data_IF_986440825184
#
_entry.id   IF_986440825184
#
_cell.length_a   1.000
_cell.length_b   1.000
_cell.length_c   1.000
_cell.angle_alpha   90.00
_cell.angle_beta   90.00
_cell.angle_gamma   90.00
#
_symmetry.space_group_name_H-M   'P 1'
#
loop_
_entity.id
_entity.type
_entity.pdbx_description
1 polymer ?
#
# COMPACT_ATOMS: atom_id res chain seq x y z
N UNK A 1 14.84 -8.98 -17.44
CA UNK A 1 13.86 -7.81 -17.92
C UNK A 1 13.26 -7.41 -16.43
N UNK A 2 13.54 -6.36 -16.24
CA UNK A 2 12.89 -5.75 -14.46
C UNK A 2 11.59 -5.84 -14.69
N UNK A 3 10.41 -6.27 -13.60
CA UNK A 3 8.86 -6.26 -13.52
C UNK A 3 8.42 -4.84 -13.91
N UNK A 4 7.21 -4.67 -14.40
CA UNK A 4 6.69 -3.69 -14.47
C UNK A 4 7.12 -2.58 -13.60
N UNK A 5 6.45 -3.21 -11.97
CA UNK A 5 6.58 -2.08 -10.89
C UNK A 5 8.06 -1.55 -10.53
N UNK A 6 8.71 -2.95 -10.34
CA UNK A 6 10.24 -2.17 -10.44
C UNK A 6 10.29 -0.60 -11.67
N UNK A 7 9.51 -0.49 -12.86
CA UNK A 7 10.09 0.16 -13.84
C UNK A 7 9.79 1.24 -13.35
N UNK A 8 8.18 1.65 -12.50
CA UNK A 8 7.49 2.63 -12.31
C UNK A 8 8.14 3.29 -11.20
N UNK A 9 8.60 2.63 -10.05
CA UNK A 9 9.48 2.94 -9.10
C UNK A 9 10.58 3.73 -9.58
N UNK A 10 11.32 3.16 -10.16
CA UNK A 10 12.36 3.57 -10.42
C UNK A 10 12.89 4.46 -11.37
N UNK A 11 10.82 4.73 -12.46
CA UNK A 11 11.31 6.12 -13.33
C UNK A 11 11.05 7.02 -12.27
N UNK A 12 10.11 6.95 -10.88
CA UNK A 12 9.54 8.52 -10.65
C UNK A 12 11.10 8.34 -9.63
N UNK A 13 11.75 7.68 -8.94
CA UNK A 13 12.87 8.31 -8.44
C UNK A 13 14.18 8.81 -9.33
N UNK A 14 13.74 8.01 -10.78
CA UNK A 14 14.57 9.49 -11.90
C UNK A 14 14.65 10.69 -11.42
N UNK A 15 13.10 10.80 -11.75
CA UNK A 15 12.46 12.11 -11.70
C UNK A 15 12.30 13.03 -10.87
N UNK A 16 12.39 12.48 -9.64
CA UNK A 16 12.98 13.03 -8.37
C UNK A 16 14.42 13.62 -7.90
N UNK A 17 15.17 12.66 -8.51
CA UNK A 17 16.81 12.77 -8.56
C UNK A 17 16.93 13.85 -9.29
N UNK A 18 16.30 13.77 -10.37
CA UNK A 18 16.48 15.44 -11.29
C UNK A 18 16.19 16.74 -11.11
N UNK A 19 15.15 16.29 -10.51
CA UNK A 19 14.73 17.56 -9.85
C UNK A 19 15.62 18.09 -8.94
N UNK A 20 15.76 17.17 -8.08
CA UNK A 20 17.19 17.70 -6.57
C UNK A 20 18.20 18.43 -7.37
N UNK A 21 18.55 17.81 -8.81
CA UNK A 21 19.85 18.42 -9.48
C UNK A 21 19.34 19.46 -9.75
N UNK A 22 18.03 20.06 -10.22
CA UNK A 22 17.41 21.19 -10.73
C UNK A 22 17.14 22.50 -9.64
N UNK A 23 16.75 21.78 -8.62
CA UNK A 23 16.14 22.77 -7.57
C UNK A 23 15.05 23.10 -8.04
N UNK A 24 14.23 24.10 -6.60
CA UNK A 24 12.74 23.86 -6.89
C UNK A 24 12.74 25.57 -7.46
N UNK A 25 13.65 26.89 -7.56
CA UNK A 25 13.05 27.75 -8.16
C UNK A 25 13.19 27.75 -10.02
N UNK A 26 13.81 26.88 -10.32
CA UNK A 26 13.63 26.38 -11.94
C UNK A 26 13.45 25.23 -12.27
N UNK A 27 12.36 24.60 -11.65
CA UNK A 27 11.79 22.97 -11.39
C UNK A 27 10.61 23.44 -12.88
N UNK A 28 10.10 24.66 -12.45
CA UNK A 28 8.69 24.67 -13.11
C UNK A 28 9.19 25.09 -14.67
N UNK A 29 10.23 25.90 -15.27
CA UNK A 29 10.32 25.92 -16.23
C UNK A 29 11.12 24.45 -17.11
N UNK A 30 11.80 23.55 -16.14
CA UNK A 30 12.62 22.72 -16.36
C UNK A 30 11.54 21.42 -16.68
N UNK A 31 10.65 21.50 -16.34
CA UNK A 31 9.78 20.15 -16.24
C UNK A 31 8.44 20.47 -17.00
N UNK A 32 8.01 21.73 -17.29
CA UNK A 32 7.04 22.19 -17.96
C UNK A 32 6.50 21.02 -18.98
N UNK A 33 5.62 20.17 -19.10
CA UNK A 33 4.88 19.63 -19.72
C UNK A 33 4.09 20.11 -20.90
N UNK A 34 3.88 21.44 -20.96
CA UNK A 34 3.34 22.13 -21.93
C UNK A 34 4.39 22.25 -23.40
N UNK A 35 5.81 22.50 -22.98
CA UNK A 35 7.68 22.62 -23.48
C UNK A 35 7.66 21.05 -23.78
N UNK A 36 7.73 19.80 -22.76
CA UNK A 36 8.42 18.61 -23.60
C UNK A 36 6.72 17.78 -22.95
N UNK A 37 6.32 17.71 -23.82
CA UNK A 37 4.58 16.97 -24.03
C UNK A 37 4.64 15.25 -23.60
N UNK A 38 6.03 15.05 -24.24
CA UNK A 38 6.30 13.67 -24.43
C UNK A 38 8.12 13.25 -23.57
N UNK A 39 8.33 11.82 -23.10
CA UNK A 39 9.43 11.69 -22.93
C UNK A 39 10.76 12.11 -23.63
N UNK A 40 10.33 11.59 -25.29
CA UNK A 40 11.38 12.04 -26.09
C UNK A 40 11.91 13.25 -26.35
N UNK A 41 10.76 14.23 -25.83
CA UNK A 41 11.08 15.79 -25.99
C UNK A 41 11.51 16.42 -24.98
N UNK A 42 11.40 15.64 -23.84
CA UNK A 42 11.99 15.97 -22.80
C UNK A 42 13.75 15.61 -22.51
N UNK A 43 14.20 14.38 -23.21
CA UNK A 43 15.29 13.42 -23.24
C UNK A 43 16.70 14.19 -24.22
N UNK A 44 15.70 14.82 -25.12
CA UNK A 44 16.61 15.22 -26.13
C UNK A 44 17.47 16.55 -25.66
N UNK A 45 16.75 17.42 -25.19
CA UNK A 45 16.99 18.16 -23.82
C UNK A 45 17.84 18.07 -22.85
N UNK A 46 17.50 17.21 -21.83
CA UNK A 46 17.70 16.90 -20.51
C UNK A 46 18.62 15.34 -20.45
N UNK A 47 18.46 14.79 -21.31
CA UNK A 47 19.49 13.32 -21.72
C UNK A 47 20.93 13.41 -20.35
N UNK A 48 21.89 14.65 -20.74
CA UNK A 48 22.83 14.39 -19.56
C UNK A 48 22.82 15.00 -18.28
N UNK A 49 21.58 15.35 -17.89
CA UNK A 49 21.35 15.50 -16.80
C UNK A 49 20.32 14.34 -16.47
N UNK A 50 19.48 13.58 -17.29
CA UNK A 50 19.00 12.57 -16.38
C UNK A 50 20.07 11.48 -16.58
N UNK A 51 21.09 11.37 -16.98
CA UNK A 51 22.39 10.10 -16.78
C UNK A 51 22.98 10.50 -15.19
N UNK A 52 23.07 11.89 -15.13
CA UNK A 52 23.70 12.53 -14.06
C UNK A 52 23.02 12.24 -12.52
N UNK A 53 21.21 11.77 -12.87
CA UNK A 53 20.50 11.75 -11.60
C UNK A 53 20.65 10.61 -11.74
N UNK A 54 20.20 9.56 -12.90
CA UNK A 54 20.39 8.29 -12.87
C UNK A 54 21.40 7.57 -11.64
N UNK A 55 22.65 8.04 -11.33
CA UNK A 55 23.98 8.09 -10.90
C UNK A 55 23.90 7.93 -9.78
N UNK A 56 22.52 8.70 -9.07
CA UNK A 56 21.94 8.80 -7.89
C UNK A 56 20.74 8.11 -7.40
N UNK A 57 20.53 7.14 -8.18
CA UNK A 57 19.90 6.16 -7.71
C UNK A 57 20.11 4.75 -7.53
N UNK A 58 19.76 3.89 -6.79
CA UNK A 58 20.52 2.48 -6.23
C UNK A 58 18.89 2.05 -6.27
N UNK A 59 18.66 1.11 -7.68
CA UNK A 59 17.80 0.42 -7.96
C UNK A 59 17.99 -1.19 -8.43
N UNK A 60 18.45 -1.95 -8.12
CA UNK A 60 19.21 -2.98 -8.49
C UNK A 60 18.12 -4.08 -9.62
N UNK A 61 19.06 -4.11 -10.70
CA UNK A 61 18.25 -4.71 -11.77
C UNK A 61 17.60 -3.87 -12.79
N UNK A 62 17.99 -2.85 -12.88
CA UNK A 62 17.33 -1.53 -13.83
C UNK A 62 18.03 -0.80 -14.18
N UNK A 63 18.20 -0.23 -15.20
CA UNK A 63 19.33 0.13 -16.10
C UNK A 63 18.26 1.51 -16.62
N UNK A 64 19.47 2.37 -16.88
CA UNK A 64 19.06 3.51 -17.61
C UNK A 64 18.46 3.38 -19.11
N UNK A 65 18.63 1.89 -19.65
CA UNK A 65 17.98 2.31 -20.84
C UNK A 65 17.15 1.27 -20.65
N UNK A 66 16.43 0.89 -19.68
CA UNK A 66 14.97 -0.03 -19.33
C UNK A 66 14.18 1.42 -19.05
N UNK A 67 14.57 1.96 -17.94
CA UNK A 67 13.97 3.38 -17.89
C UNK A 67 13.69 3.85 -18.76
N UNK A 68 14.05 4.45 -19.51
CA UNK A 68 14.13 5.72 -20.76
C UNK A 68 13.06 4.67 -22.16
N UNK A 69 13.36 3.58 -22.10
CA UNK A 69 12.11 2.79 -22.99
C UNK A 69 11.06 2.28 -22.44
N UNK A 70 10.76 2.62 -21.16
CA UNK A 70 9.92 2.07 -20.33
C UNK A 70 9.16 3.54 -20.71
N UNK A 71 9.65 4.54 -20.32
CA UNK A 71 9.03 5.79 -20.10
C UNK A 71 8.25 6.74 -22.05
N UNK A 72 9.57 6.41 -22.47
CA UNK A 72 9.65 6.80 -24.40
C UNK A 72 7.98 5.98 -24.41
N UNK A 73 7.86 4.39 -24.13
CA UNK A 73 6.34 3.84 -24.09
C UNK A 73 5.51 4.08 -23.61
N UNK A 74 5.41 4.81 -22.57
CA UNK A 74 4.51 4.74 -21.83
C UNK A 74 4.25 6.34 -20.81
N UNK A 75 3.96 7.44 -21.53
CA UNK A 75 3.66 8.53 -21.61
C UNK A 75 3.17 9.22 -20.21
N UNK A 76 2.25 8.86 -19.66
CA UNK A 76 1.53 9.10 -18.71
C UNK A 76 2.26 8.59 -17.63
N UNK A 77 3.39 7.79 -17.26
CA UNK A 77 4.25 7.85 -16.78
C UNK A 77 5.27 8.58 -16.41
N UNK A 78 5.78 8.82 -17.29
CA UNK A 78 6.70 10.36 -17.68
C UNK A 78 5.97 10.98 -17.11
N UNK A 79 4.47 11.87 -17.51
CA UNK A 79 3.87 12.70 -17.06
C UNK A 79 3.71 12.76 -15.01
N UNK A 80 3.57 12.05 -14.73
CA UNK A 80 3.13 11.30 -13.19
C UNK A 80 4.73 11.49 -12.60
N UNK A 81 5.89 11.01 -13.10
CA UNK A 81 7.04 11.41 -11.98
C UNK A 81 7.50 12.40 -12.70
N UNK A 82 7.06 12.89 -13.45
CA UNK A 82 7.16 14.71 -13.83
C UNK A 82 6.20 15.34 -12.50
N UNK A 83 5.32 15.10 -12.85
CA UNK A 83 4.62 15.97 -11.76
C UNK A 83 4.59 16.01 -10.55
N UNK A 84 5.23 14.65 -10.07
CA UNK A 84 5.40 13.91 -8.51
C UNK A 84 7.04 14.59 -7.88
N UNK A 85 7.43 14.45 -8.69
CA UNK A 85 9.09 15.29 -9.31
C UNK A 85 8.84 16.97 -8.48
N UNK A 86 7.86 17.30 -9.15
CA UNK A 86 7.68 19.25 -8.99
C UNK A 86 7.35 19.28 -7.76
N UNK A 87 5.94 18.70 -7.22
CA UNK A 87 5.59 18.84 -6.20
C UNK A 87 6.36 18.20 -4.74
N UNK A 88 7.06 17.23 -5.24
CA UNK A 88 8.22 16.78 -3.86
C UNK A 88 9.24 17.58 -3.55
N UNK A 89 9.99 18.28 -4.56
CA UNK A 89 11.30 19.35 -4.80
C UNK A 89 10.35 20.80 -3.76
N UNK A 90 8.92 20.73 -4.66
CA UNK A 90 8.39 22.58 -3.80
C UNK A 90 7.82 22.30 -2.07
N UNK A 91 7.52 21.27 -2.08
CA UNK A 91 7.26 20.98 -0.08
C UNK A 91 7.94 20.23 0.20
N UNK A 92 9.48 20.04 0.22
CA UNK A 92 10.49 19.11 0.60
C UNK A 92 10.33 20.05 2.56
N UNK A 93 10.77 21.45 2.16
CA UNK A 93 10.90 22.26 3.34
C UNK A 93 9.41 22.66 4.41
N UNK A 94 8.44 21.89 3.89
CA UNK A 94 7.43 22.01 4.38
C UNK A 94 6.96 20.30 4.98
N UNK A 95 8.38 19.12 4.51
CA UNK A 95 7.48 18.17 5.06
C UNK A 95 8.66 18.14 6.35
N UNK A 96 9.97 18.45 6.24
CA UNK A 96 10.71 19.17 7.59
C UNK A 96 11.67 19.96 6.72
N UNK A 97 11.47 20.91 7.83
CA UNK A 97 12.94 21.91 7.12
C UNK A 97 14.00 21.80 7.26
N UNK A 98 14.63 20.80 7.98
CA UNK A 98 16.32 20.20 7.47
C UNK A 98 16.61 19.72 6.61
N UNK A 99 15.36 19.29 5.51
CA UNK A 99 15.94 18.91 4.26
C UNK A 99 16.26 20.24 3.44
N UNK A 100 17.85 20.05 3.23
CA UNK A 100 18.48 21.65 2.39
C UNK A 100 18.55 21.05 0.96
N UNK A 101 17.30 20.57 0.27
CA UNK A 101 17.23 19.68 -0.96
C UNK A 101 16.93 21.02 -2.01
N UNK A 102 15.80 21.40 -1.45
CA UNK A 102 15.23 22.12 -2.24
C UNK A 102 16.10 23.39 -2.98
N UNK A 103 17.44 23.73 -2.78
CA UNK A 103 18.42 24.28 -3.27
C UNK A 103 18.92 23.14 -4.36
N UNK A 104 19.70 23.74 -5.69
CA UNK A 104 20.30 22.77 -6.43
C UNK A 104 21.43 21.80 -6.00
N UNK A 105 21.30 20.93 -6.31
CA UNK A 105 21.91 19.95 -5.61
C UNK A 105 21.39 18.55 -5.47
N UNK A 106 22.23 17.23 -4.74
CA UNK A 106 21.87 16.38 -4.26
C UNK A 106 22.17 16.44 -2.64
N UNK A 107 22.93 17.17 -2.01
CA UNK A 107 23.01 17.15 -0.72
C UNK A 107 23.43 16.14 -0.28
N UNK A 108 24.26 15.03 -1.17
CA UNK A 108 24.45 13.98 -0.29
C UNK A 108 23.40 12.44 -0.68
N UNK A 109 22.18 12.61 -0.91
CA UNK A 109 20.97 11.96 -0.72
C UNK A 109 21.03 11.14 -2.45
N UNK A 110 20.76 9.93 -2.37
CA UNK A 110 20.23 8.84 -3.09
C UNK A 110 19.03 8.21 -2.93
N UNK A 111 18.14 8.05 -4.06
CA UNK A 111 17.00 7.24 -4.16
C UNK A 111 17.11 5.93 -4.16
N UNK A 112 16.86 5.12 -2.95
CA UNK A 112 16.72 3.47 -2.67
C UNK A 112 15.91 2.98 -3.29
N UNK A 113 15.53 1.74 -3.95
CA UNK A 113 14.81 0.80 -4.27
C UNK A 113 15.03 -0.36 -4.49
N UNK A 114 14.83 -0.94 -3.25
CA UNK A 114 15.25 -2.84 -2.88
C UNK A 114 16.64 -3.02 -3.50
N UNK A 115 16.66 -1.80 -2.67
CA UNK A 115 18.53 -2.17 -2.10
C UNK A 115 18.85 -2.57 -1.13
N UNK A 116 19.89 -3.27 -0.93
CA UNK A 116 20.45 -4.10 0.74
C UNK A 116 20.27 -3.26 1.45
N UNK A 117 21.19 -2.34 1.43
CA UNK A 117 21.64 -1.29 2.56
C UNK A 117 20.57 -0.77 3.73
N UNK A 118 20.03 0.17 2.87
CA UNK A 118 18.55 0.86 3.09
C UNK A 118 17.52 0.19 3.66
N UNK A 119 16.56 -0.23 2.29
CA UNK A 119 15.34 -0.87 2.53
C UNK A 119 15.85 -2.79 3.29
N UNK A 120 16.91 -3.03 2.54
CA UNK A 120 17.07 -4.80 2.85
C UNK A 120 17.02 -4.18 4.75
N UNK A 121 17.77 -3.49 5.07
CA UNK A 121 18.29 -3.44 6.49
C UNK A 121 17.05 -3.18 7.48
N UNK A 122 16.31 -2.38 6.78
CA UNK A 122 14.64 -1.68 7.59
C UNK A 122 14.17 -2.84 7.35
N UNK A 123 14.30 -3.60 6.53
CA UNK A 123 12.93 -5.34 6.40
C UNK A 123 13.32 -5.96 7.78
N UNK A 124 14.65 -6.19 7.85
CA UNK A 124 15.75 -6.90 9.11
C UNK A 124 14.92 -6.62 10.36
N UNK A 125 15.19 -4.90 10.59
CA UNK A 125 14.71 -4.31 11.66
C UNK A 125 13.54 -4.58 12.13
N UNK A 126 12.35 -3.85 11.29
CA UNK A 126 11.18 -4.17 10.92
C UNK A 126 10.64 -6.02 11.50
N UNK A 127 11.17 -6.95 10.75
CA UNK A 127 11.12 -7.84 11.03
C UNK A 127 11.32 -8.82 12.57
N UNK A 128 12.47 -7.65 13.27
CA UNK A 128 12.83 -7.88 15.00
C UNK A 128 11.80 -7.30 15.47
N UNK A 129 11.14 -6.05 15.25
CA UNK A 129 10.32 -5.38 15.70
C UNK A 129 8.99 -6.13 15.99
N UNK A 130 8.82 -6.49 15.16
CA UNK A 130 7.09 -7.19 14.89
C UNK A 130 7.34 -8.76 15.48
N UNK A 131 8.64 -9.28 15.62
CA UNK A 131 8.38 -10.57 16.72
C UNK A 131 8.07 -9.54 18.24
N UNK A 132 8.55 -8.80 18.83
CA UNK A 132 7.98 -8.14 19.70
C UNK A 132 6.84 -8.75 20.30
N UNK A 133 5.89 -8.41 21.57
CA UNK A 133 4.75 -8.53 22.17
C UNK A 133 4.68 -7.23 21.72
N UNK A 134 3.08 -7.56 21.16
CA UNK A 134 2.09 -5.72 21.21
C UNK A 134 1.72 -5.54 22.32
N UNK A 135 1.85 -4.24 22.94
CA UNK A 135 1.42 -3.90 24.31
C UNK A 135 -0.17 -3.27 24.01
N UNK A 136 -0.01 -2.31 22.75
CA UNK A 136 -0.62 -1.23 22.58
C UNK A 136 -1.72 -2.06 21.70
N UNK A 137 -3.52 -1.47 22.84
CA UNK A 137 -4.52 -2.03 23.06
C UNK A 137 -5.18 -1.82 22.00
N UNK A 138 -5.64 -2.73 20.92
CA UNK A 138 -6.39 -2.57 19.81
C UNK A 138 -5.36 -2.78 18.45
N UNK A 139 -4.29 -3.23 18.97
CA UNK A 139 -3.25 -3.56 17.75
C UNK A 139 -2.85 -4.81 17.57
N UNK A 140 -2.46 -5.47 16.20
CA UNK A 140 -1.88 -6.32 16.30
C UNK A 140 -0.69 -6.45 15.19
N UNK A 141 0.41 -7.59 15.34
CA UNK A 141 1.22 -7.66 14.73
C UNK A 141 0.96 -6.82 13.01
N UNK A 142 1.82 -5.93 12.41
CA UNK A 142 2.02 -6.02 11.01
C UNK A 142 2.02 -7.51 10.16
N UNK A 143 1.18 -7.95 9.21
CA UNK A 143 1.43 -9.00 7.87
C UNK A 143 2.54 -8.91 7.19
N UNK A 144 2.60 -7.86 6.93
CA UNK A 144 3.95 -7.45 6.20
C UNK A 144 4.71 -5.99 6.59
N UNK A 145 5.34 -5.30 6.09
CA UNK A 145 6.46 -4.03 6.37
C UNK A 145 5.41 -3.17 5.88
N UNK A 146 4.57 -3.39 4.76
CA UNK A 146 3.80 -1.99 4.18
C UNK A 146 2.49 -2.02 4.70
N UNK A 147 2.52 -2.67 5.57
CA UNK A 147 1.61 -1.97 6.70
C UNK A 147 1.99 -1.40 8.02
N UNK A 148 3.25 -1.27 7.94
CA UNK A 148 3.86 -0.52 8.66
C UNK A 148 4.28 0.94 8.43
N UNK A 149 4.67 0.52 7.06
CA UNK A 149 5.13 1.65 6.00
C UNK A 149 5.07 1.13 4.72
N UNK A 150 4.29 1.90 3.62
CA UNK A 150 3.92 1.41 2.52
C UNK A 150 5.12 1.87 1.35
N UNK A 151 6.43 2.60 2.19
CA UNK A 151 7.63 3.17 1.19
C UNK A 151 8.28 2.44 0.06
N UNK A 152 7.81 2.18 -0.78
CA UNK A 152 8.16 2.22 -2.30
C UNK A 152 9.88 2.67 -2.55
N UNK A 153 10.06 3.99 -2.17
CA UNK A 153 11.16 4.06 -2.11
C UNK A 153 11.87 4.73 -0.95
N UNK A 154 12.90 5.19 -1.26
CA UNK A 154 13.37 5.78 0.75
C UNK A 154 14.58 6.93 -0.51
N UNK A 155 14.63 8.33 -0.35
CA UNK A 155 15.47 8.85 0.02
C UNK A 155 16.77 9.08 1.12
N UNK A 156 17.61 8.79 0.85
CA UNK A 156 18.78 8.59 1.80
C UNK A 156 19.93 9.29 1.77
N UNK A 157 20.70 9.35 3.46
CA UNK A 157 22.26 9.73 3.20
C UNK A 157 23.11 8.86 3.23
N UNK A 158 24.42 8.71 3.22
CA UNK A 158 25.50 7.87 3.43
C UNK A 158 25.28 7.45 4.86
N UNK A 159 24.99 9.09 5.88
CA UNK A 159 24.99 8.64 7.52
C UNK A 159 23.45 8.03 7.41
N UNK A 160 22.64 8.02 7.12
CA UNK A 160 21.27 7.07 7.27
C UNK A 160 21.50 5.42 7.13
N UNK A 161 22.25 5.51 5.87
CA UNK A 161 23.28 3.97 5.98
C UNK A 161 23.89 3.40 6.90
N UNK A 162 24.57 4.49 7.58
CA UNK A 162 25.64 3.76 8.80
C UNK A 162 24.69 3.98 9.88
N UNK A 163 23.76 4.53 10.09
CA UNK A 163 23.05 4.83 11.10
C UNK A 163 22.46 3.54 11.73
N UNK A 164 21.67 3.21 10.22
CA UNK A 164 20.93 2.02 9.81
C UNK A 164 21.58 0.57 10.16
N UNK A 165 22.99 0.46 9.66
CA UNK A 165 23.68 -0.59 9.99
C UNK A 165 24.11 -0.65 11.10
N UNK A 166 24.64 0.07 11.39
CA UNK A 166 24.64 0.47 13.31
C UNK A 166 23.57 -0.23 14.19
N UNK A 167 22.66 0.38 14.05
CA UNK A 167 21.43 -0.34 14.98
C UNK A 167 21.21 -1.55 14.83
N UNK A 168 21.12 -1.53 13.33
CA UNK A 168 21.28 -3.71 13.30
C UNK A 168 22.06 -4.82 13.92
N UNK A 169 23.12 -3.84 14.15
CA UNK A 169 24.65 -4.52 14.86
C UNK A 169 24.27 -4.71 15.91
N UNK A 170 23.74 -3.95 16.67
CA UNK A 170 23.72 -3.28 17.87
C UNK A 170 22.22 -4.39 18.34
N UNK A 171 21.02 -4.10 17.67
CA UNK A 171 20.07 -4.55 17.79
C UNK A 171 20.33 -5.86 18.22
N UNK A 172 19.38 -6.44 19.64
CA UNK A 172 19.10 -7.53 20.37
C UNK A 172 18.11 -8.32 20.14
N UNK A 173 17.88 -9.56 19.64
CA UNK A 173 16.85 -10.37 18.95
C UNK A 173 16.01 -10.39 20.63
N UNK A 174 14.81 -10.12 20.26
CA UNK A 174 13.90 -9.57 21.24
C UNK A 174 13.92 -8.49 22.17
N UNK A 175 14.43 -8.00 21.94
CA UNK A 175 14.27 -6.33 22.96
C UNK A 175 14.32 -5.03 22.09
N UNK A 176 14.71 -5.28 20.45
CA UNK A 176 14.14 -4.49 19.60
C UNK A 176 13.05 -4.11 19.02
N UNK A 177 12.39 -3.61 19.63
CA UNK A 177 10.29 -3.19 19.16
C UNK A 177 10.23 -1.89 18.31
N UNK A 178 9.12 -1.85 17.81
CA UNK A 178 8.55 -0.72 16.99
C UNK A 178 9.07 0.73 17.58
N UNK A 179 8.94 0.98 18.81
CA UNK A 179 9.28 1.94 19.82
C UNK A 179 10.52 2.51 18.81
N UNK A 180 11.56 1.63 19.38
CA UNK A 180 13.01 1.93 18.82
C UNK A 180 13.04 2.23 17.17
N UNK A 181 12.85 1.03 16.32
CA UNK A 181 12.32 1.44 15.16
C UNK A 181 11.80 2.61 14.55
N UNK A 182 10.70 3.19 15.15
CA UNK A 182 10.10 4.90 15.18
C UNK A 182 10.65 5.96 15.54
N UNK A 183 11.81 6.00 16.42
CA UNK A 183 12.72 6.74 16.87
C UNK A 183 13.84 6.68 15.79
N UNK A 184 14.35 5.66 15.61
CA UNK A 184 15.35 5.73 14.76
C UNK A 184 15.27 6.10 13.34
N UNK A 185 13.86 5.78 12.94
CA UNK A 185 13.49 6.42 11.50
C UNK A 185 13.03 7.88 11.81
N UNK A 186 12.48 8.53 12.71
CA UNK A 186 12.18 9.72 12.92
C UNK A 186 13.15 10.64 13.19
N UNK A 187 14.36 10.45 13.85
CA UNK A 187 15.78 11.06 13.83
C UNK A 187 16.10 11.30 12.68
N UNK A 188 16.12 10.18 11.71
CA UNK A 188 16.77 10.33 10.68
C UNK A 188 15.77 10.86 9.30
N UNK A 189 14.50 11.11 9.18
CA UNK A 189 13.71 12.20 8.93
C UNK A 189 13.99 13.44 9.60
N UNK A 190 13.75 13.93 10.67
CA UNK A 190 14.59 14.80 11.47
C UNK A 190 15.91 15.88 11.24
N UNK A 191 16.97 14.81 10.82
CA UNK A 191 18.17 15.20 10.43
C UNK A 191 17.93 15.37 8.79
N UNK A 192 17.40 15.72 7.98
CA UNK A 192 17.48 15.60 6.79
C UNK A 192 17.92 14.26 5.76
N UNK A 193 18.25 12.87 6.85
CA UNK A 193 18.87 12.61 6.36
C UNK A 193 18.43 10.83 5.19
N UNK A 194 17.14 10.78 5.84
CA UNK A 194 16.08 9.87 4.76
C UNK A 194 14.36 10.78 5.19
N UNK A 195 14.00 10.31 3.32
CA UNK A 195 12.80 10.34 3.21
C UNK A 195 12.27 8.82 2.94
N UNK A 196 11.16 8.40 3.59
CA UNK A 196 10.19 7.27 3.47
C UNK A 196 9.28 7.84 2.22
N UNK A 197 9.34 7.16 1.27
CA UNK A 197 8.17 7.58 -0.25
C UNK A 197 7.70 6.63 -0.61
N UNK A 198 6.05 7.14 -1.09
CA UNK A 198 5.38 6.03 -1.61
C UNK A 198 4.79 6.90 -2.64
N UNK A 199 5.55 6.77 -4.04
CA UNK A 199 4.72 7.63 -4.86
C UNK A 199 3.59 6.95 -5.58
N UNK A 200 2.53 7.53 -6.14
CA UNK A 200 1.33 6.92 -6.67
C UNK A 200 1.17 7.66 -8.03
N UNK A 201 1.05 6.95 -8.95
CA UNK A 201 0.61 7.25 -10.30
C UNK A 201 -0.37 8.55 -10.22
N UNK A 202 -0.17 9.86 -11.13
CA UNK A 202 -1.47 10.68 -11.48
C UNK A 202 -0.85 11.24 -12.60
N UNK A 203 -1.78 11.61 -13.45
CA UNK A 203 -1.86 12.58 -14.44
C UNK A 203 -2.51 13.73 -14.46
N UNK A 204 -2.89 13.99 -13.16
CA UNK A 204 -3.74 15.41 -12.82
C UNK A 204 -2.46 16.82 -12.18
N UNK A 205 -2.76 16.83 -10.91
CA UNK A 205 -2.22 17.72 -10.23
C UNK A 205 -1.78 16.49 -9.20
N UNK A 206 -0.19 16.58 -8.69
CA UNK A 206 0.29 15.85 -7.47
C UNK A 206 -0.21 16.98 -6.23
N UNK A 207 -0.27 15.69 -4.68
CA UNK A 207 -0.12 16.33 -3.34
C UNK A 207 0.68 15.88 -2.92
N UNK A 208 1.31 16.10 -1.53
CA UNK A 208 2.02 15.44 -0.65
C UNK A 208 0.92 15.63 0.56
N UNK A 209 1.29 14.32 1.18
CA UNK A 209 0.12 13.65 1.98
C UNK A 209 1.44 13.29 3.22
N UNK A 210 1.52 13.78 4.23
CA UNK A 210 2.45 13.17 5.69
C UNK A 210 1.52 12.64 6.29
N UNK A 211 2.17 10.79 6.39
CA UNK A 211 1.65 10.31 7.19
C UNK A 211 2.16 9.81 8.43
N UNK A 212 1.59 9.47 10.09
CA UNK A 212 1.97 9.93 11.03
C UNK A 212 3.25 10.93 11.62
N UNK A 213 2.94 11.98 11.27
CA UNK A 213 3.97 13.32 11.11
C UNK A 213 2.96 13.72 12.32
N UNK A 214 1.52 13.84 12.16
CA UNK A 214 1.10 14.94 12.89
C UNK A 214 -0.21 13.38 13.91
N UNK A 215 0.06 13.35 15.05
CA UNK A 215 -1.15 11.89 14.75
C UNK A 215 -2.38 12.73 15.38
N UNK A 216 -2.73 14.11 15.75
CA UNK A 216 -3.87 14.94 16.16
C UNK A 216 -4.36 14.71 14.79
N UNK A 217 -3.83 15.76 14.24
CA UNK A 217 -4.83 16.12 12.56
C UNK A 217 -5.15 14.40 12.08
N UNK A 218 -4.03 13.71 12.03
CA UNK A 218 -4.89 12.21 11.53
C UNK A 218 -6.10 11.56 12.40
N UNK A 219 -6.06 11.65 13.45
CA UNK A 219 -7.27 11.48 14.73
C UNK A 219 -8.80 12.05 13.85
N UNK A 220 -8.37 13.52 13.79
CA UNK A 220 -9.36 14.15 13.40
C UNK A 220 -10.26 13.93 11.72
N UNK A 221 -9.29 13.44 10.74
CA UNK A 221 -9.62 12.21 9.31
C UNK A 221 -10.33 11.38 9.51
N UNK A 222 -9.76 10.64 10.87
CA UNK A 222 -10.36 9.10 11.40
C UNK A 222 -11.92 9.49 11.86
N UNK A 223 -12.60 10.59 11.84
CA UNK A 223 -13.72 10.97 12.81
C UNK A 223 -14.80 10.76 11.45
N UNK A 224 -14.69 10.81 10.61
CA UNK A 224 -15.41 10.59 9.28
C UNK A 224 -16.19 8.83 8.99
N UNK A 225 -15.22 8.09 9.79
CA UNK A 225 -15.42 6.68 9.43
C UNK A 225 -17.08 5.73 9.85
N UNK A 226 -17.90 6.70 9.42
CA UNK A 226 -19.26 6.11 9.80
C UNK A 226 -20.01 5.02 9.05
N UNK A 227 -19.95 3.48 9.62
CA UNK A 227 -21.16 2.74 8.81
C UNK A 227 -22.42 3.18 9.12
N UNK A 228 -22.76 3.43 7.35
CA UNK A 228 -24.46 3.67 6.79
C UNK A 228 -25.04 2.35 6.86
N UNK A 229 -24.14 1.21 6.78
CA UNK A 229 -25.08 -0.13 6.81
C UNK A 229 -24.24 -0.94 5.61
N UNK A 230 -25.30 -2.15 5.00
CA UNK A 230 -24.02 -3.07 4.23
C UNK A 230 -25.23 -3.31 2.74
N UNK A 231 -24.59 -3.51 1.69
CA UNK A 231 -25.20 -3.95 0.42
C UNK A 231 -26.35 -5.00 1.21
N UNK A 232 -27.34 -5.00 0.13
CA UNK A 232 -28.29 -6.54 0.36
C UNK A 232 -27.87 -7.65 -0.54
N UNK A 233 -26.40 -8.05 -0.02
CA UNK A 233 -26.06 -9.20 -0.47
C UNK A 233 -26.60 -10.42 0.29
N UNK A 234 -27.33 -11.27 -1.07
CA UNK A 234 -27.63 -12.73 -0.87
C UNK A 234 -26.58 -13.86 -1.04
N UNK A 235 -27.33 -15.07 -0.18
CA UNK A 235 -26.60 -16.31 -0.59
C UNK A 235 -26.40 -16.90 -2.34
N UNK A 236 -25.01 -16.83 -2.69
CA UNK A 236 -24.88 -17.52 -3.95
C UNK A 236 -25.40 -18.79 -4.15
N UNK A 237 -26.35 -18.74 -5.39
CA UNK A 237 -26.75 -19.65 -5.95
C UNK A 237 -25.96 -20.25 -6.57
N UNK A 238 -26.32 -21.92 -7.10
CA UNK A 238 -25.16 -21.88 -8.12
C UNK A 238 -26.06 -22.56 -9.42
N UNK A 239 -25.66 -21.81 -11.13
CA UNK A 239 -26.66 -22.02 -11.83
C UNK A 239 -25.77 -22.34 -13.11
N UNK A 240 -26.16 -22.28 -14.18
CA UNK A 240 -24.87 -22.62 -15.37
C UNK A 240 -24.15 -21.68 -15.63
N UNK A 241 -23.50 -21.98 -16.50
CA UNK A 241 -22.15 -21.22 -17.41
C UNK A 241 -22.57 -20.36 -17.81
N UNK A 242 -22.18 -18.74 -17.85
CA UNK A 242 -23.15 -17.36 -18.03
C UNK A 242 -24.89 -17.23 -18.28
N UNK A 243 -24.88 -17.96 -16.97
CA UNK A 243 -26.16 -17.04 -16.41
C UNK A 243 -25.80 -16.47 -15.38
N UNK A 244 -26.84 -15.19 -15.25
CA UNK A 244 -26.83 -14.59 -13.99
C UNK A 244 -27.27 -14.91 -12.40
N UNK A 245 -26.56 -15.15 -11.32
CA UNK A 245 -26.66 -15.23 -9.79
C UNK A 245 -26.32 -13.96 -9.13
N UNK A 246 -26.32 -14.20 -8.08
CA UNK A 246 -25.85 -13.59 -6.27
C UNK A 246 -24.22 -13.27 -6.48
N UNK A 247 -24.27 -12.12 -6.26
CA UNK A 247 -22.72 -11.29 -6.10
C UNK A 247 -21.57 -12.41 -4.93
N UNK A 248 -20.65 -12.41 -4.97
CA UNK A 248 -19.58 -13.17 -3.87
C UNK A 248 -18.86 -11.84 -3.22
N UNK A 249 -19.73 -10.39 -3.04
CA UNK A 249 -18.69 -9.51 -2.63
C UNK A 249 -20.41 -8.86 -1.32
N UNK A 250 -19.47 -8.39 -0.04
CA UNK A 250 -20.31 -8.04 0.39
C UNK A 250 -19.69 -6.33 0.70
N UNK A 251 -20.60 -5.30 0.49
CA UNK A 251 -19.99 -3.86 0.96
C UNK A 251 -20.21 -3.69 2.66
N UNK A 252 -19.48 -3.30 3.05
CA UNK A 252 -20.13 -2.18 4.54
C UNK A 252 -19.72 -0.59 4.04
N UNK A 253 -20.86 -0.02 3.61
CA UNK A 253 -21.31 1.55 3.03
C UNK A 253 -20.60 2.33 4.12
N UNK A 254 -19.51 2.91 4.12
CA UNK A 254 -19.25 3.98 5.01
C UNK A 254 -19.87 5.75 4.31
N UNK A 255 -19.24 6.62 5.47
CA UNK A 255 -19.81 7.79 5.00
C UNK A 255 -18.88 8.61 3.57
N UNK A 256 -17.58 8.10 3.68
CA UNK A 256 -16.37 8.10 2.43
C UNK A 256 -16.07 6.96 2.40
N UNK A 257 -16.71 6.11 1.44
CA UNK A 257 -16.13 5.38 0.24
C UNK A 257 -17.02 3.94 0.89
N UNK A 258 -16.26 2.54 0.75
CA UNK A 258 -17.50 1.20 1.26
C UNK A 258 -15.66 0.39 1.86
N UNK A 259 -16.15 -0.38 2.18
CA UNK A 259 -15.16 -1.84 2.30
C UNK A 259 -15.64 -3.33 1.85
N UNK A 260 -14.77 -3.31 0.82
CA UNK A 260 -15.89 -4.90 0.13
C UNK A 260 -15.31 -5.76 0.71
N UNK A 261 -16.13 -6.62 1.10
CA UNK A 261 -15.41 -8.25 1.68
C UNK A 261 -15.62 -9.27 0.55
N UNK A 262 -14.51 -10.39 0.45
CA UNK A 262 -14.86 -10.98 -0.53
C UNK A 262 -13.83 -12.24 -0.13
N UNK A 263 -14.07 -13.62 -0.88
CA UNK A 263 -13.18 -14.42 -1.02
C UNK A 263 -12.36 -14.04 -2.61
N UNK A 264 -11.00 -13.97 -2.32
CA UNK A 264 -10.22 -14.35 -3.59
C UNK A 264 -9.76 -15.83 -4.57
N UNK A 265 -10.19 -15.90 -6.03
CA UNK A 265 -10.44 -17.02 -5.70
C UNK A 265 -9.25 -17.54 -6.78
N UNK A 266 -8.32 -16.54 -7.12
CA UNK A 266 -6.76 -16.20 -7.39
C UNK A 266 -5.70 -16.58 -6.61
N UNK A 267 -5.50 -15.79 -5.71
CA UNK A 267 -5.14 -15.46 -4.50
C UNK A 267 -5.16 -16.49 -3.36
N UNK A 268 -6.46 -17.20 -3.41
CA UNK A 268 -7.13 -18.38 -2.50
C UNK A 268 -6.89 -17.45 -1.11
N UNK A 269 -7.41 -16.77 -1.08
CA UNK A 269 -7.57 -15.52 0.09
C UNK A 269 -9.06 -15.12 0.66
N UNK A 270 -9.15 -14.90 2.03
CA UNK A 270 -10.28 -13.84 2.12
C UNK A 270 -9.52 -12.32 1.81
N UNK A 271 -10.59 -11.36 1.53
CA UNK A 271 -10.05 -9.84 1.14
C UNK A 271 -10.97 -9.08 1.67
N UNK A 272 -10.19 -8.02 2.91
CA UNK A 272 -11.63 -6.85 3.29
C UNK A 272 -10.46 -5.60 2.30
N UNK A 273 -11.55 -4.90 1.63
CA UNK A 273 -10.75 -3.75 0.72
C UNK A 273 -11.21 -2.63 1.06
N UNK A 274 -10.74 -1.38 0.99
CA UNK A 274 -11.30 0.01 1.12
C UNK A 274 -11.39 0.17 0.21
N UNK A 275 -12.91 0.81 -0.64
CA UNK A 275 -12.78 1.17 -1.86
C UNK A 275 -13.47 2.96 -1.58
N UNK A 276 -12.82 3.98 -2.32
CA UNK A 276 -13.05 5.18 -2.73
C UNK A 276 -12.57 5.59 -1.32
N UNK A 277 -12.16 7.12 -1.76
CA UNK A 277 -11.66 8.26 -0.78
C UNK A 277 -10.75 9.33 -1.80
N UNK A 278 -11.31 9.42 -2.73
CA UNK A 278 -10.27 10.42 -3.79
C UNK A 278 -9.82 9.62 -5.04
N UNK A 279 -9.88 10.35 -5.93
CA UNK A 279 -9.75 9.47 -7.28
C UNK A 279 -8.31 8.24 -7.72
N UNK A 280 -7.42 8.32 -6.88
CA UNK A 280 -6.42 7.44 -7.28
C UNK A 280 -5.61 6.37 -5.74
N UNK A 281 -6.55 6.64 -4.62
CA UNK A 281 -6.33 5.59 -3.64
C UNK A 281 -6.82 4.48 -3.12
N UNK A 282 -6.60 3.15 -3.75
CA UNK A 282 -7.25 1.94 -3.20
C UNK A 282 -6.78 2.35 -1.51
N UNK A 283 -7.46 2.55 -0.86
CA UNK A 283 -7.21 2.60 1.15
C UNK A 283 -6.23 1.52 1.59
N UNK A 284 -5.65 0.71 0.75
CA UNK A 284 -5.52 -0.75 1.12
C UNK A 284 -6.25 -1.70 1.34
N UNK A 285 -5.60 -3.65 1.83
CA UNK A 285 -6.75 -4.18 1.99
C UNK A 285 -5.92 -4.98 3.36
N UNK A 286 -6.87 -5.95 3.69
CA UNK A 286 -6.43 -7.25 4.82
C UNK A 286 -6.87 -8.26 3.67
N UNK A 287 -6.05 -8.92 3.57
CA UNK A 287 -5.68 -10.36 2.42
C UNK A 287 -5.18 -11.46 3.56
N UNK A 288 -5.99 -11.27 4.75
CA UNK A 288 -6.24 -12.47 5.43
C UNK A 288 -6.96 -12.90 6.47
N UNK A 289 -7.83 -13.78 6.29
CA UNK A 289 -9.17 -13.77 7.37
C UNK A 289 -8.46 -14.01 8.98
N UNK A 290 -7.32 -14.51 9.07
CA UNK A 290 -6.43 -14.81 10.32
C UNK A 290 -6.36 -13.06 11.31
N UNK A 291 -5.62 -12.35 10.28
CA UNK A 291 -5.79 -11.08 10.45
C UNK A 291 -6.88 -10.53 11.10
N UNK A 292 -7.85 -10.71 10.23
CA UNK A 292 -9.32 -9.89 10.15
C UNK A 292 -9.98 -10.39 11.39
N UNK A 293 -10.29 -11.44 11.84
CA UNK A 293 -10.80 -12.04 12.71
C UNK A 293 -10.02 -11.63 14.23
N UNK A 294 -8.49 -11.50 13.72
CA UNK A 294 -7.68 -10.86 15.01
C UNK A 294 -8.04 -9.43 15.44
N UNK A 295 -8.53 -8.38 13.87
CA UNK A 295 -8.91 -7.24 14.58
C UNK A 295 -10.60 -6.89 15.24
N UNK A 296 -10.97 -8.08 14.52
CA UNK A 296 -12.41 -8.26 15.27
C UNK A 296 -12.56 -8.04 16.28
N UNK A 297 -11.27 -8.98 16.99
CA UNK A 297 -11.97 -9.68 18.30
C UNK A 297 -11.69 -8.68 19.63
N UNK A 298 -10.89 -7.57 18.99
CA UNK A 298 -10.70 -6.59 19.86
C UNK A 298 -12.07 -5.90 20.24
N UNK A 299 -13.00 -5.85 19.48
CA UNK A 299 -14.57 -6.14 19.89
C UNK A 299 -15.26 -6.81 20.19
N UNK A 300 -15.44 -7.39 19.55
CA UNK A 300 -15.69 -8.67 19.59
C UNK A 300 -15.45 -10.27 19.38
N UNK A 301 -14.84 -10.97 20.45
CA UNK A 301 -14.43 -12.13 20.09
C UNK A 301 -15.19 -13.15 19.82
N UNK A 302 -15.80 -13.13 20.01
CA UNK A 302 -17.38 -14.63 20.04
C UNK A 302 -17.37 -14.28 18.54
N UNK A 303 -17.90 -13.40 17.86
CA UNK A 303 -18.12 -13.33 16.06
C UNK A 303 -16.73 -13.32 15.70
N UNK A 304 -15.92 -13.07 16.12
CA UNK A 304 -14.68 -13.22 15.57
C UNK A 304 -13.80 -14.41 15.45
N UNK A 305 -14.04 -15.41 16.52
CA UNK A 305 -13.86 -16.62 16.58
C UNK A 305 -15.07 -17.75 15.80
N UNK A 306 -16.40 -17.35 15.93
CA UNK A 306 -17.46 -18.20 14.54
C UNK A 306 -16.63 -17.57 13.35
N UNK A 307 -16.76 -16.81 13.13
CA UNK A 307 -16.52 -16.04 11.54
C UNK A 307 -15.00 -17.13 10.91
N UNK A 308 -14.09 -17.12 12.15
CA UNK A 308 -12.99 -17.79 11.57
C UNK A 308 -13.10 -19.32 11.53
N UNK A 309 -13.52 -19.76 12.46
CA UNK A 309 -14.02 -20.93 12.21
C UNK A 309 -14.53 -21.76 10.49
N UNK A 310 -15.68 -20.55 10.73
CA UNK A 310 -16.32 -20.63 9.44
C UNK A 310 -15.89 -20.36 8.13
N UNK A 311 -14.79 -19.63 8.15
CA UNK A 311 -13.75 -19.81 7.09
C UNK A 311 -13.03 -20.70 7.06
N UNK A 312 -12.57 -21.08 8.21
CA UNK A 312 -11.38 -21.95 7.99
C UNK A 312 -12.34 -23.78 7.52
N UNK A 313 -13.40 -24.40 8.27
CA UNK A 313 -13.77 -25.08 7.60
C UNK A 313 -14.63 -24.89 6.16
N UNK A 314 -14.68 -23.82 5.60
CA UNK A 314 -15.19 -23.81 4.02
C UNK A 314 -13.43 -23.71 3.45
N UNK A 315 -12.63 -23.07 3.96
CA UNK A 315 -11.41 -23.20 2.79
C UNK A 315 -10.92 -24.86 2.53
N UNK A 316 -10.93 -25.65 3.66
CA UNK A 316 -10.89 -26.98 4.05
C UNK A 316 -11.36 -27.61 2.14
N UNK A 317 -12.79 -27.29 2.24
CA UNK A 317 -13.88 -27.43 1.14
C UNK A 317 -13.64 -26.87 0.30
N UNK A 318 -13.18 -25.79 0.13
CA UNK A 318 -12.75 -24.74 -1.14
C UNK A 318 -11.77 -25.78 -1.91
N UNK A 319 -10.74 -26.09 -1.18
CA UNK A 319 -9.35 -26.59 -1.30
C UNK A 319 -9.66 -28.19 -1.58
N UNK A 320 -10.24 -29.17 -1.69
CA UNK A 320 -10.60 -30.24 -1.82
C UNK A 320 -11.57 -30.20 -3.17
N UNK A 321 -12.76 -29.20 -3.41
CA UNK A 321 -13.42 -29.02 -4.96
C UNK A 321 -12.31 -28.21 -5.53
N UNK A 322 -11.12 -27.50 -5.54
CA UNK A 322 -10.75 -26.45 -6.55
C UNK A 322 -9.74 -27.47 -7.08
N UNK A 323 -8.97 -28.31 -6.62
CA UNK A 323 -7.91 -29.39 -7.04
C UNK A 323 -8.46 -29.60 -8.35
N UNK A 324 -9.39 -30.43 -8.62
CA UNK A 324 -9.96 -31.29 -9.76
C UNK A 324 -10.02 -30.59 -10.97
N UNK A 325 -10.73 -29.31 -10.37
CA UNK A 325 -10.93 -28.07 -11.64
C UNK A 325 -9.28 -26.85 -11.79
N UNK A 326 -8.37 -27.14 -11.36
CA UNK A 326 -7.08 -26.70 -11.76
C UNK A 326 -6.57 -27.51 -12.13
N UNK A 327 -6.43 -28.87 -12.20
CA UNK A 327 -6.07 -29.93 -13.00
C UNK A 327 -6.59 -30.20 -15.01
N UNK A 328 -7.59 -29.52 -14.34
CA UNK A 328 -8.00 -29.58 -15.76
C UNK A 328 -8.30 -27.90 -16.28
N UNK A 329 -7.30 -27.03 -15.61
CA UNK A 329 -7.69 -26.01 -16.32
C UNK A 329 -7.45 -25.65 -18.03
N UNK A 330 -6.62 -26.18 -18.26
CA UNK A 330 -6.37 -26.14 -20.26
C UNK A 330 -7.16 -26.77 -20.67
N UNK A 331 -7.94 -27.48 -20.09
CA UNK A 331 -9.26 -27.98 -21.01
C UNK A 331 -10.41 -27.20 -20.79
N UNK A 332 -11.01 -26.26 -19.23
CA UNK A 332 -11.61 -25.84 -19.31
C UNK A 332 -11.66 -24.38 -19.89
N UNK A 333 -10.25 -23.68 -20.00
CA UNK A 333 -9.70 -22.64 -20.79
C UNK A 333 -9.72 -23.02 -22.58
N UNK A 334 -10.04 -23.65 -23.18
CA UNK A 334 -10.35 -24.31 -24.26
C UNK A 334 -11.39 -24.66 -24.55
N UNK A 335 -12.09 -24.97 -23.37
CA UNK A 335 -13.96 -25.12 -24.23
C UNK A 335 -14.28 -23.51 -23.85
N UNK A 336 -14.24 -22.50 -23.27
CA UNK A 336 -14.17 -20.96 -23.12
C UNK A 336 -13.31 -20.56 -21.65
N UNK A 337 -12.51 -19.32 -22.27
CA UNK A 337 -11.43 -18.62 -21.79
C UNK A 337 -11.87 -18.41 -20.03
N UNK A 338 -13.66 -18.63 -19.59
CA UNK A 338 -13.91 -17.71 -18.70
C UNK A 338 -14.40 -19.18 -18.13
N UNK A 339 -14.39 -20.15 -18.40
CA UNK A 339 -14.93 -21.29 -17.50
C UNK A 339 -14.72 -21.67 -16.40
N UNK A 340 -12.92 -21.24 -16.40
CA UNK A 340 -12.11 -22.22 -15.50
C UNK A 340 -12.40 -20.93 -14.15
N UNK A 341 -12.51 -19.59 -14.25
CA UNK A 341 -12.67 -18.35 -14.00
C UNK A 341 -13.96 -18.73 -12.95
N UNK A 342 -15.22 -19.01 -14.11
CA UNK A 342 -16.46 -19.26 -13.27
C UNK A 342 -16.89 -20.50 -12.25
N UNK A 343 -16.32 -21.91 -12.81
CA UNK A 343 -16.22 -22.91 -11.91
C UNK A 343 -15.92 -22.33 -10.36
N UNK A 344 -14.47 -21.63 -10.55
CA UNK A 344 -13.18 -21.36 -9.21
C UNK A 344 -14.22 -20.41 -8.36
N UNK A 345 -14.62 -19.49 -8.88
CA UNK A 345 -15.76 -18.48 -8.81
C UNK A 345 -16.78 -18.73 -7.62
N UNK A 346 -17.65 -19.84 -8.26
CA UNK A 346 -18.45 -20.53 -7.74
C UNK A 346 -18.40 -21.24 -6.47
N UNK A 347 -16.92 -22.07 -6.76
CA UNK A 347 -16.69 -23.38 -5.69
C UNK A 347 -16.41 -22.29 -4.26
N UNK A 348 -15.77 -21.17 -4.63
CA UNK A 348 -15.57 -20.11 -3.43
C UNK A 348 -16.83 -19.56 -2.54
N UNK A 349 -17.65 -19.42 -3.58
CA UNK A 349 -19.02 -18.73 -3.39
C UNK A 349 -19.72 -20.17 -2.15
N UNK A 350 -19.65 -21.09 -2.32
CA UNK A 350 -20.69 -21.87 -2.11
C UNK A 350 -19.96 -22.94 -0.55
N UNK A 351 -18.50 -22.49 -1.09
CA UNK A 351 -17.89 -22.97 0.51
C UNK A 351 -17.31 -21.96 1.61
N UNK A 352 -16.98 -21.12 0.79
CA UNK A 352 -16.81 -19.84 1.80
C UNK A 352 -17.62 -18.40 1.86
N UNK A 353 -17.60 -17.41 0.62
CA UNK A 353 -18.85 -16.95 1.06
C UNK A 353 -20.35 -16.81 1.98
N UNK A 354 -20.64 -18.18 1.52
CA UNK A 354 -21.64 -18.42 1.65
C UNK A 354 -22.43 -18.64 3.10
N UNK A 355 -20.64 -19.31 3.64
CA UNK A 355 -20.70 -19.29 5.50
C UNK A 355 -20.64 -18.11 6.02
N UNK A 356 -19.49 -17.12 5.68
CA UNK A 356 -19.19 -16.35 6.75
C UNK A 356 -19.66 -15.12 6.48
N UNK A 357 -20.66 -14.66 5.10
CA UNK A 357 -21.39 -13.18 4.99
C UNK A 357 -22.56 -13.64 5.59
N UNK A 358 -23.12 -14.56 6.23
CA UNK A 358 -24.34 -14.46 6.65
C UNK A 358 -24.04 -13.32 8.53
N UNK A 359 -23.27 -14.23 8.84
CA UNK A 359 -22.71 -13.61 10.45
C UNK A 359 -22.07 -12.49 10.44
N UNK A 360 -20.99 -12.47 9.39
CA UNK A 360 -20.52 -10.58 9.13
C UNK A 360 -22.15 -9.73 9.09
N UNK A 361 -22.87 -10.19 7.93
CA UNK A 361 -23.99 -9.65 8.03
C UNK A 361 -24.90 -9.25 9.00
N UNK A 362 -25.37 -9.77 9.74
CA UNK A 362 -25.65 -10.14 11.06
C UNK A 362 -25.04 -8.72 11.55
N UNK A 363 -23.56 -8.94 12.12
CA UNK A 363 -23.38 -8.57 13.12
C UNK A 363 -23.40 -6.87 12.31
N UNK A 364 -22.77 -6.61 11.61
CA UNK A 364 -22.42 -5.29 11.10
C UNK A 364 -24.31 -4.35 11.13
N UNK A 365 -25.13 -5.09 10.88
CA UNK A 365 -26.77 -4.64 10.94
C UNK A 365 -27.02 -4.73 12.37
N UNK A 366 -26.24 -4.57 13.54
CA UNK A 366 -27.07 -4.54 14.65
C UNK A 366 -27.18 -3.08 14.95
N UNK A 367 -28.28 -2.69 15.35
CA UNK A 367 -28.62 -1.22 15.02
C UNK A 367 -28.25 -0.19 16.71
N UNK A 368 -28.49 -1.54 18.56
CA UNK A 368 -28.06 -1.11 19.30
C UNK A 368 -26.86 -0.10 19.29
N UNK A 369 -26.97 0.90 20.11
CA UNK A 369 -26.01 2.06 20.51
C UNK A 369 -24.81 1.46 20.83
N UNK A 370 -24.60 0.35 21.55
CA UNK A 370 -23.76 -0.27 21.98
C UNK A 370 -23.06 -1.19 21.07
N UNK A 371 -23.51 -1.99 20.06
CA UNK A 371 -23.35 -2.57 18.79
C UNK A 371 -22.57 -1.32 17.48
N UNK A 372 -22.92 -0.68 17.61
CA UNK A 372 -22.84 0.24 16.78
C UNK A 372 -21.11 1.28 17.00
N UNK A 373 -21.56 1.79 18.06
CA UNK A 373 -19.97 1.87 18.34
C UNK A 373 -18.96 0.86 18.44
N UNK A 374 -19.19 -0.33 18.44
CA UNK A 374 -18.27 -1.54 18.32
C UNK A 374 -18.30 -1.61 16.58
N UNK A 375 -19.12 -1.77 15.79
CA UNK A 375 -18.56 -1.69 14.31
C UNK A 375 -18.19 -0.38 14.10
N UNK A 376 -18.27 0.62 14.37
CA UNK A 376 -17.20 1.55 14.33
C UNK A 376 -15.84 1.29 14.66
N UNK A 377 -15.76 1.04 16.01
CA UNK A 377 -14.66 0.92 16.38
C UNK A 377 -13.47 -0.09 15.29
N UNK A 378 -14.29 -1.01 15.06
CA UNK A 378 -13.68 -1.92 14.24
C UNK A 378 -13.37 -1.47 12.83
N UNK A 379 -14.33 -0.65 12.62
CA UNK A 379 -14.39 0.25 10.82
C UNK A 379 -12.30 0.88 11.06
N UNK A 380 -12.86 1.46 12.44
CA UNK A 380 -11.30 2.28 12.41
C UNK A 380 -9.98 1.67 12.54
N UNK A 381 -10.25 0.12 13.62
CA UNK A 381 -8.91 -0.18 13.91
C UNK A 381 -8.75 -1.04 12.32
N UNK A 382 -9.64 -1.63 11.09
CA UNK A 382 -9.10 -2.00 10.14
C UNK A 382 -8.79 -0.89 9.08
N UNK A 383 -8.83 0.43 9.39
CA UNK A 383 -8.66 1.67 8.76
C UNK A 383 -6.88 1.83 9.22
N UNK A 384 -6.95 1.73 10.12
CA UNK A 384 -5.62 2.52 10.80
C UNK A 384 -4.71 1.30 10.13
N UNK A 385 -5.16 0.12 10.62
CA UNK A 385 -4.63 -1.25 9.78
C UNK A 385 -3.90 -1.40 8.88
N UNK A 386 -4.76 -0.98 7.61
CA UNK A 386 -4.48 -0.82 5.86
C UNK A 386 -3.79 0.24 5.47
N UNK A 387 -3.62 1.24 6.42
CA UNK A 387 -3.39 2.75 6.20
C UNK A 387 -1.92 3.04 6.69
N UNK A 388 -1.38 2.10 7.81
CA UNK A 388 -0.08 2.46 8.18
C UNK A 388 -0.19 3.63 9.01
N UNK A 389 -1.52 3.90 9.93
CA UNK A 389 -1.66 4.97 10.49
C UNK A 389 -2.25 4.30 11.88
N UNK A 390 -1.85 3.02 12.34
CA UNK A 390 -1.43 2.53 13.21
C UNK A 390 -0.47 3.35 14.58
N UNK A 391 -0.32 3.37 15.92
CA UNK A 391 0.36 3.90 16.91
C UNK A 391 1.93 3.28 17.01
N UNK A 392 2.08 2.18 15.83
CA UNK A 392 3.32 1.70 15.56
C UNK A 392 3.61 1.65 14.46
N UNK A 393 2.93 2.43 13.32
CA UNK A 393 3.16 2.25 12.43
C UNK A 393 4.47 3.93 12.14
N UNK A 394 5.25 3.31 10.84
CA UNK A 394 6.53 4.41 10.99
C UNK A 394 6.31 5.92 10.24
N UNK A 395 6.99 6.75 10.14
CA UNK A 395 6.87 7.80 9.20
C UNK A 395 6.76 7.61 8.00
N UNK A 396 5.98 8.24 6.70
CA UNK A 396 6.58 8.11 5.50
C UNK A 396 5.71 9.49 4.68
N UNK A 397 5.83 9.51 3.98
CA UNK A 397 5.27 10.56 2.85
C UNK A 397 4.52 10.02 1.22
N UNK A 398 3.33 10.25 1.18
CA UNK A 398 2.51 10.09 0.07
C UNK A 398 2.41 11.01 -0.98
N UNK A 399 3.16 10.79 -1.93
CA UNK A 399 2.78 11.76 -3.17
C UNK A 399 1.52 10.58 -4.15
N UNK A 400 0.47 11.54 -4.19
CA UNK A 400 -0.46 10.82 -5.20
C UNK A 400 -1.49 12.26 -6.37
N UNK A 401 -2.16 11.95 -6.88
CA UNK A 401 -3.02 12.41 -7.54
C UNK A 401 -4.05 13.11 -6.26
N UNK A 402 -4.37 14.86 -6.23
CA UNK A 402 -5.63 15.36 -5.98
C UNK A 402 -7.28 14.45 -6.13
#
# INVERSE_FOLDING_TARGET
MADKTTLLESSQALFSSLADNVGASSIDKAFDLKTYPTFTDFKDKYNKKLELAFKRLDTPGVSYNDITKFLTSNNDWYTSSNLIAVELIKQIETIDKDYKIKGKGYQNLFYFRGDKDVMGTIQKLWSMANKMPITIKNQTRFGDINKWSPADIYLASKMAKDKLRTTLAEAKPNSFGFPQLNVLISDLIDSGDMLPLSLKKTTKKAIIQLVNFDRKKEIQSLKNLVVKGTTDWKPYKKVAFGKKTETRDMRILLKSGDIKFRHDPSAKRFVAEFLGGGAEARGGSIGSMRVFAQLLSFVDKQTAVQVKKLYDDGEKMYFKQIEPVIKQRSALEKKNKDLFNFKRGEISALNIINKIMPVLKKWFRRTDKKSQQQINDFVLIMYQYVTSRTPLSGKFVIAKGN
#
